data_IF_259946451565
#
_entry.id   IF_259946451565
#
_cell.length_a   1.000
_cell.length_b   1.000
_cell.length_c   1.000
_cell.angle_alpha   90.00
_cell.angle_beta   90.00
_cell.angle_gamma   90.00
#
_symmetry.space_group_name_H-M   'P 1'
#
loop_
_entity.id
_entity.type
_entity.pdbx_description
1 polymer ?
#
# COMPACT_ATOMS: atom_id res chain seq x y z
N UNK A 1 5.79 -32.86 -4.61
CA UNK A 1 5.58 -31.26 -3.19
C UNK A 1 4.82 -30.87 -4.87
N UNK A 2 3.10 -30.69 -4.56
CA UNK A 2 2.65 -29.44 -5.36
C UNK A 2 2.11 -28.42 -4.84
N UNK A 3 2.40 -27.68 -5.07
CA UNK A 3 2.84 -26.11 -4.81
C UNK A 3 0.72 -25.69 -4.65
N UNK A 4 0.29 -24.72 -3.69
CA UNK A 4 -0.41 -24.44 -3.87
C UNK A 4 -0.87 -22.92 -4.04
N UNK A 5 -1.59 -22.25 -5.08
CA UNK A 5 -1.86 -20.89 -5.54
C UNK A 5 -1.66 -20.24 -4.33
N UNK A 6 -1.32 -19.04 -4.09
CA UNK A 6 -1.81 -17.77 -3.42
C UNK A 6 -2.73 -17.30 -4.02
N UNK A 7 -3.77 -16.41 -3.29
CA UNK A 7 -4.88 -15.97 -3.69
C UNK A 7 -5.24 -14.92 -2.45
N UNK A 8 -4.81 -13.86 -3.24
CA UNK A 8 -5.65 -12.42 -2.44
C UNK A 8 -7.47 -12.27 -2.54
N UNK A 9 -8.15 -12.31 -1.57
CA UNK A 9 -9.15 -12.55 -1.53
C UNK A 9 -9.55 -11.08 -2.21
N UNK A 10 -10.64 -10.70 -3.12
CA UNK A 10 -10.94 -9.57 -3.86
C UNK A 10 -11.34 -8.20 -2.36
N UNK A 11 -10.69 -7.23 -2.51
CA UNK A 11 -10.81 -6.11 -1.56
C UNK A 11 -10.16 -6.48 -0.17
N UNK A 12 -9.69 -7.21 0.22
CA UNK A 12 -8.73 -7.53 0.94
C UNK A 12 -7.43 -7.16 0.95
N UNK A 13 -6.74 -6.36 1.55
CA UNK A 13 -5.36 -6.06 1.76
C UNK A 13 -4.32 -6.49 2.48
N UNK A 14 -3.18 -6.89 2.05
CA UNK A 14 -2.56 -7.64 2.73
C UNK A 14 -1.92 -6.80 4.17
N UNK A 15 -2.14 -6.62 5.52
CA UNK A 15 -1.37 -5.91 6.91
C UNK A 15 0.17 -5.44 6.04
N UNK A 16 1.20 -6.25 5.07
CA UNK A 16 2.55 -6.02 4.96
C UNK A 16 2.25 -6.34 3.07
N UNK A 17 2.66 -5.44 2.35
CA UNK A 17 2.57 -4.90 0.46
C UNK A 17 3.77 -4.88 0.27
N UNK A 18 4.41 -5.81 -0.83
CA UNK A 18 5.33 -5.31 -1.71
C UNK A 18 4.87 -4.37 -2.69
N UNK A 19 5.91 -3.63 -3.01
CA UNK A 19 5.60 -2.53 -4.07
C UNK A 19 4.71 -2.55 -5.21
N UNK A 20 4.76 -3.79 -5.47
CA UNK A 20 3.26 -3.72 -6.23
C UNK A 20 1.70 -3.69 -5.70
N UNK A 21 1.53 -4.00 -4.99
CA UNK A 21 0.88 -4.41 -4.12
C UNK A 21 0.49 -2.92 -3.40
N UNK A 22 1.76 -2.05 -2.71
CA UNK A 22 1.55 -1.33 -2.34
C UNK A 22 1.23 0.36 -3.06
N UNK A 23 1.60 0.23 -4.15
CA UNK A 23 1.38 0.95 -5.49
C UNK A 23 -0.18 1.02 -6.02
N UNK A 24 -0.38 -0.23 -5.96
CA UNK A 24 -2.03 -0.38 -6.54
C UNK A 24 -3.20 0.10 -5.25
N UNK A 25 -2.66 -0.19 -3.80
CA UNK A 25 -3.02 0.40 -2.76
C UNK A 25 -3.79 1.84 -2.89
N UNK A 26 -2.63 2.52 -2.90
CA UNK A 26 -2.46 4.37 -3.07
C UNK A 26 -2.76 4.88 -4.20
N UNK A 27 -3.47 4.08 -5.39
CA UNK A 27 -4.04 4.32 -6.41
C UNK A 27 -2.92 4.72 -7.47
N UNK A 28 -1.54 4.40 -7.13
CA UNK A 28 -0.59 4.60 -8.36
C UNK A 28 -0.65 3.72 -9.94
N UNK A 29 -0.83 3.93 -11.07
CA UNK A 29 -1.20 3.31 -12.06
C UNK A 29 0.37 2.48 -12.30
N UNK A 30 1.13 2.76 -12.15
CA UNK A 30 2.85 1.93 -12.01
C UNK A 30 3.69 2.23 -10.74
N UNK A 31 4.01 1.02 -10.49
CA UNK A 31 5.11 0.73 -9.50
C UNK A 31 6.50 1.85 -9.37
N UNK A 32 6.80 2.51 -10.55
CA UNK A 32 8.12 3.13 -10.90
C UNK A 32 7.44 4.49 -10.05
N UNK A 33 6.10 4.74 -10.41
CA UNK A 33 5.28 6.09 -9.53
C UNK A 33 5.72 5.98 -8.14
N UNK A 34 4.98 5.42 -7.70
CA UNK A 34 4.97 4.87 -5.94
C UNK A 34 6.47 5.19 -5.71
N UNK A 35 7.52 4.11 -6.54
CA UNK A 35 8.94 4.49 -5.78
C UNK A 35 9.45 5.53 -5.66
N UNK A 36 9.27 6.48 -7.13
CA UNK A 36 9.84 7.60 -6.99
C UNK A 36 9.42 8.98 -5.71
N UNK A 37 8.09 8.27 -5.36
CA UNK A 37 7.50 9.00 -4.24
C UNK A 37 7.76 8.85 -3.14
N UNK A 38 8.70 7.68 -2.64
CA UNK A 38 8.78 7.20 -1.40
C UNK A 38 9.84 7.64 -0.69
N UNK A 39 9.47 8.11 0.51
CA UNK A 39 11.04 9.22 1.20
C UNK A 39 10.63 10.67 0.99
N UNK A 40 9.02 10.79 0.22
CA UNK A 40 8.94 12.07 -0.12
C UNK A 40 7.04 12.46 0.58
N UNK A 41 6.38 11.85 -0.35
CA UNK A 41 4.72 11.19 -0.14
C UNK A 41 4.45 10.43 0.31
N UNK A 42 5.19 9.17 0.48
CA UNK A 42 5.02 8.20 1.12
C UNK A 42 5.96 7.89 2.23
N UNK A 43 5.97 6.84 2.84
CA UNK A 43 7.25 6.41 3.68
C UNK A 43 7.93 5.68 3.31
N UNK A 44 9.34 5.37 3.65
CA UNK A 44 10.33 4.28 3.72
C UNK A 44 9.83 2.91 3.79
N UNK A 45 9.90 1.67 3.04
CA UNK A 45 9.53 0.52 3.29
C UNK A 45 10.30 0.24 5.48
N UNK A 46 9.38 -0.16 5.54
CA UNK A 46 9.09 -1.43 7.19
C UNK A 46 10.62 -2.17 7.17
N UNK A 47 10.12 -2.92 5.92
CA UNK A 47 11.51 -3.87 5.64
C UNK A 47 12.25 -3.18 4.67
N UNK A 48 13.64 -3.65 4.21
CA UNK A 48 14.40 -3.31 2.88
C UNK A 48 15.41 -4.32 3.40
N UNK A 49 15.20 -5.39 2.82
CA UNK A 49 16.48 -6.64 2.67
C UNK A 49 16.62 -7.13 1.19
N UNK A 50 17.68 -6.28 0.94
CA UNK A 50 18.42 -6.68 -0.76
C UNK A 50 17.02 -6.36 -1.37
N UNK A 51 16.60 -7.12 -2.49
CA UNK A 51 15.57 -6.84 -3.39
C UNK A 51 14.09 -6.54 -2.79
N UNK A 52 14.14 -7.24 -1.40
CA UNK A 52 12.30 -7.58 -0.68
C UNK A 52 12.22 -6.17 -0.03
N UNK A 53 11.23 -5.62 -0.54
CA UNK A 53 10.53 -4.23 0.30
C UNK A 53 9.68 -4.32 0.40
N UNK A 54 8.88 -3.98 2.05
CA UNK A 54 7.57 -3.73 2.21
C UNK A 54 7.48 -3.16 3.04
N UNK A 55 6.27 -2.21 2.78
CA UNK A 55 4.98 -1.18 3.38
C UNK A 55 4.25 -1.85 4.06
N UNK A 56 3.78 -1.26 5.12
CA UNK A 56 2.69 -1.50 6.34
C UNK A 56 1.49 -0.58 5.81
N UNK A 57 -0.03 -1.48 5.85
CA UNK A 57 -0.98 -0.51 5.39
C UNK A 57 -1.16 0.87 6.36
N UNK A 58 -0.90 0.50 7.38
CA UNK A 58 -1.12 1.60 8.38
C UNK A 58 0.18 2.83 7.92
N UNK A 59 1.01 2.47 7.56
CA UNK A 59 2.13 3.70 7.34
C UNK A 59 1.60 4.64 6.14
N UNK A 60 0.96 3.82 5.17
CA UNK A 60 0.48 4.12 3.78
C UNK A 60 -0.69 4.56 4.32
N UNK A 61 -2.00 4.22 5.03
CA UNK A 61 -2.97 5.31 5.38
C UNK A 61 -2.52 6.71 5.89
N UNK A 62 -1.76 6.66 7.12
CA UNK A 62 -1.37 7.70 7.74
C UNK A 62 -0.85 8.41 6.41
N UNK A 63 -0.15 7.82 5.87
CA UNK A 63 0.60 9.33 4.38
C UNK A 63 -0.70 9.85 3.47
N UNK A 64 -1.49 8.73 3.40
CA UNK A 64 -2.95 9.25 2.13
C UNK A 64 -3.87 9.91 2.99
N UNK A 65 -3.79 10.09 4.07
CA UNK A 65 -4.85 10.37 5.23
C UNK A 65 -4.20 11.28 6.29
N UNK A 66 -3.13 12.24 6.42
CA UNK A 66 -2.72 12.63 7.44
C UNK A 66 -3.81 13.60 8.43
N UNK A 67 -4.28 13.01 9.74
CA UNK A 67 -5.40 13.64 10.54
C UNK A 67 -5.71 14.93 9.81
N UNK A 68 -7.01 14.87 9.53
CA UNK A 68 -7.88 15.96 9.41
C UNK A 68 -9.21 15.56 8.61
N UNK A 69 -9.39 14.01 7.16
CA UNK A 69 -11.01 13.57 7.38
C UNK A 69 -11.42 12.87 8.40
N UNK A 70 -11.66 13.17 9.19
CA UNK A 70 -13.31 12.69 10.08
C UNK A 70 -14.43 13.46 9.28
N UNK A 71 -14.68 12.79 8.33
CA UNK A 71 -15.80 13.57 7.22
C UNK A 71 -16.37 12.53 6.66
N UNK A 72 -17.31 12.23 6.77
CA UNK A 72 -17.97 11.33 6.29
C UNK A 72 -18.79 11.47 4.70
N UNK A 73 -17.25 10.73 3.91
CA UNK A 73 -17.83 11.02 2.31
C UNK A 73 -18.92 9.51 1.77
N UNK A 74 -19.61 9.43 2.17
CA UNK A 74 -20.75 7.87 2.16
C UNK A 74 -21.86 8.12 2.00
N UNK A 75 -22.36 10.05 2.82
CA UNK A 75 -23.59 10.43 2.54
C UNK A 75 -23.73 11.65 1.75
N UNK A 76 -23.41 10.98 0.51
CA UNK A 76 -24.30 11.96 -1.10
C UNK A 76 -24.52 10.70 -2.10
N UNK A 77 -25.58 9.94 -2.37
CA UNK A 77 -25.73 9.87 -3.02
C UNK A 77 -27.50 9.36 -2.93
#
# INVERSE_FOLDING_TARGET
MTARPSTIPLGSWPRRMRADLAAGYVGEKFVEDFLKRVGKDYPQPRVSEGRRRLWLIDDLDRAIAPEGVQGDLAEEL
#
